data_IF_928216930795
#
_entry.id   IF_928216930795
#
_cell.length_a   1.000
_cell.length_b   1.000
_cell.length_c   1.000
_cell.angle_alpha   90.00
_cell.angle_beta   90.00
_cell.angle_gamma   90.00
#
_symmetry.space_group_name_H-M   'P 1'
#
loop_
_entity.id
_entity.type
_entity.pdbx_description
1 polymer ?
#
# COMPACT_ATOMS: atom_id res chain seq x y z
N UNK A 1 19.12 -18.42 7.50
CA UNK A 1 19.02 -18.93 5.90
C UNK A 1 17.31 -18.42 5.05
N UNK A 2 17.75 -17.81 4.32
CA UNK A 2 16.53 -17.30 3.49
C UNK A 2 16.79 -16.57 2.37
N UNK A 3 15.94 -16.35 1.35
CA UNK A 3 16.79 -15.42 0.17
C UNK A 3 17.09 -14.12 0.24
N UNK A 4 17.33 -13.87 1.29
CA UNK A 4 17.96 -12.02 1.47
C UNK A 4 18.83 -12.47 2.96
N UNK A 5 20.13 -12.46 2.50
CA UNK A 5 21.33 -12.10 3.81
C UNK A 5 21.65 -10.67 4.05
N UNK A 6 21.82 -9.92 5.56
CA UNK A 6 22.67 -8.77 5.57
C UNK A 6 24.32 -9.36 5.33
N UNK A 7 24.17 -7.71 4.38
CA UNK A 7 25.87 -7.81 4.11
C UNK A 7 26.59 -7.53 5.71
N UNK A 8 27.12 -8.60 5.86
CA UNK A 8 28.57 -8.75 7.47
C UNK A 8 29.16 -7.31 6.92
N UNK A 9 29.52 -6.41 7.62
CA UNK A 9 30.16 -5.26 7.56
C UNK A 9 31.61 -5.58 7.90
N UNK A 10 31.93 -5.71 6.44
CA UNK A 10 33.57 -5.65 6.58
C UNK A 10 34.11 -5.24 7.77
N UNK A 11 34.56 -6.15 8.58
CA UNK A 11 35.35 -5.31 10.07
C UNK A 11 36.43 -5.01 9.39
N UNK A 12 36.99 -4.07 9.60
CA UNK A 12 38.51 -3.61 8.97
C UNK A 12 39.41 -4.41 10.38
N UNK A 13 40.19 -5.23 9.41
CA UNK A 13 41.07 -6.42 10.61
C UNK A 13 41.53 -5.27 11.95
N UNK A 14 41.25 -5.97 13.10
CA UNK A 14 41.94 -5.75 14.19
C UNK A 14 42.10 -6.88 15.11
N UNK A 15 42.75 -7.49 14.99
CA UNK A 15 42.94 -8.95 16.44
C UNK A 15 42.58 -8.34 17.35
N UNK A 16 42.20 -9.41 18.36
CA UNK A 16 42.22 -9.52 19.99
C UNK A 16 40.92 -10.38 20.58
N UNK A 17 41.40 -11.53 21.58
CA UNK A 17 40.83 -11.74 21.94
C UNK A 17 39.66 -12.58 22.67
N UNK A 18 39.24 -13.55 22.42
CA UNK A 18 37.82 -14.41 23.54
C UNK A 18 37.06 -13.91 24.64
N UNK A 19 36.12 -13.28 24.90
CA UNK A 19 35.14 -14.28 26.22
C UNK A 19 33.78 -14.49 25.64
N UNK A 20 33.57 -15.50 26.23
CA UNK A 20 32.24 -15.98 26.50
C UNK A 20 30.66 -15.34 26.67
N UNK A 21 29.57 -16.05 26.44
CA UNK A 21 28.55 -16.26 26.93
C UNK A 21 27.40 -14.83 26.74
N UNK A 22 25.89 -14.78 26.36
CA UNK A 22 24.72 -15.96 26.62
C UNK A 22 23.99 -16.24 26.05
N UNK A 23 23.35 -17.23 25.78
CA UNK A 23 21.98 -17.64 25.51
C UNK A 23 20.56 -16.90 24.91
N UNK A 24 20.28 -17.41 23.81
CA UNK A 24 18.72 -17.00 23.62
C UNK A 24 18.18 -17.92 23.49
N UNK A 25 16.61 -17.95 24.06
CA UNK A 25 15.91 -19.25 24.70
C UNK A 25 15.33 -20.20 23.74
N UNK A 26 15.19 -21.42 23.75
CA UNK A 26 14.66 -22.13 23.15
C UNK A 26 13.16 -22.45 22.73
N UNK A 27 12.72 -22.47 21.63
CA UNK A 27 11.15 -22.80 21.44
C UNK A 27 11.15 -24.23 20.96
N UNK A 28 10.30 -25.15 21.69
CA UNK A 28 10.39 -25.83 21.63
C UNK A 28 9.63 -26.55 20.50
N UNK A 29 9.48 -27.18 19.13
CA UNK A 29 8.60 -27.69 18.12
C UNK A 29 8.85 -29.26 18.70
N UNK A 30 7.47 -29.69 19.11
CA UNK A 30 7.25 -30.89 18.79
C UNK A 30 7.36 -31.71 17.66
N UNK A 31 8.54 -32.89 17.22
CA UNK A 31 8.68 -33.67 16.40
C UNK A 31 7.27 -34.23 16.76
N UNK A 32 6.65 -34.87 15.24
CA UNK A 32 5.66 -35.90 14.80
C UNK A 32 6.35 -35.94 13.17
N UNK A 33 7.14 -37.08 13.19
CA UNK A 33 7.32 -38.43 11.75
C UNK A 33 7.34 -38.12 10.43
N UNK A 34 8.31 -38.34 9.98
CA UNK A 34 8.31 -38.21 8.61
C UNK A 34 7.04 -39.21 7.89
N UNK A 35 6.51 -38.90 7.15
CA UNK A 35 6.17 -39.85 5.88
C UNK A 35 6.81 -39.08 4.08
N UNK A 36 7.44 -39.62 3.73
CA UNK A 36 7.62 -39.18 2.42
C UNK A 36 6.38 -39.33 1.48
N UNK A 37 5.95 -38.05 1.13
CA UNK A 37 4.97 -38.14 0.09
C UNK A 37 5.39 -37.97 -1.36
N UNK A 38 5.61 -38.31 -2.08
CA UNK A 38 5.74 -38.13 -3.38
C UNK A 38 4.94 -36.52 -3.84
N UNK A 39 5.94 -35.49 -4.26
CA UNK A 39 5.32 -34.56 -4.71
C UNK A 39 4.49 -34.65 -6.28
N UNK A 40 3.03 -34.28 -5.56
CA UNK A 40 2.20 -34.62 -7.02
C UNK A 40 2.63 -34.00 -8.30
N UNK A 41 2.66 -34.23 -9.47
CA UNK A 41 2.68 -33.99 -10.44
C UNK A 41 2.04 -32.49 -10.71
N UNK A 42 2.15 -31.85 -10.74
CA UNK A 42 1.48 -30.38 -10.99
C UNK A 42 0.92 -30.88 -11.97
N UNK A 43 -0.59 -30.81 -12.20
CA UNK A 43 -1.38 -31.00 -13.93
C UNK A 43 -0.65 -29.89 -14.81
N UNK A 44 -0.47 -30.28 -15.81
CA UNK A 44 -0.28 -29.18 -16.79
C UNK A 44 -1.87 -28.30 -16.96
N UNK A 45 -1.61 -27.25 -16.49
CA UNK A 45 -2.57 -26.05 -16.85
C UNK A 45 -2.60 -25.66 -18.60
N UNK A 46 -3.21 -26.54 -19.28
CA UNK A 46 -3.41 -26.48 -20.64
C UNK A 46 -4.41 -25.49 -21.00
N UNK A 47 -4.77 -24.92 -20.04
CA UNK A 47 -5.27 -23.38 -20.96
C UNK A 47 -4.42 -22.45 -21.58
N UNK A 48 -4.33 -22.60 -22.61
CA UNK A 48 -3.81 -20.99 -23.01
C UNK A 48 -4.30 -19.61 -22.48
N UNK A 49 -4.47 -19.10 -21.43
CA UNK A 49 -4.70 -18.13 -21.16
C UNK A 49 -3.94 -17.24 -22.34
N UNK A 50 -5.30 -16.86 -23.01
CA UNK A 50 -5.06 -15.84 -24.45
C UNK A 50 -4.95 -14.53 -23.29
N UNK A 51 -3.74 -13.77 -22.90
CA UNK A 51 -3.83 -12.65 -22.46
C UNK A 51 -3.75 -11.94 -23.48
N UNK A 52 -4.35 -10.65 -23.76
CA UNK A 52 -4.95 -9.51 -24.84
C UNK A 52 -3.48 -9.02 -24.85
N UNK A 53 -2.77 -9.30 -26.34
CA UNK A 53 -1.81 -8.70 -26.30
C UNK A 53 -1.63 -7.33 -26.66
N UNK A 54 -1.62 -6.30 -25.84
CA UNK A 54 -2.23 -4.85 -25.93
C UNK A 54 -0.92 -4.44 -26.35
N UNK A 55 -0.54 -3.76 -27.57
CA UNK A 55 0.09 -3.21 -27.80
C UNK A 55 0.64 -2.29 -27.05
N UNK A 56 1.80 -2.08 -25.71
CA UNK A 56 2.40 -1.11 -25.25
C UNK A 56 2.57 0.05 -26.16
N UNK A 57 2.54 0.93 -25.56
CA UNK A 57 2.91 2.30 -25.95
C UNK A 57 4.79 2.65 -26.01
N UNK A 58 5.20 2.92 -27.09
CA UNK A 58 6.76 3.10 -26.94
C UNK A 58 7.30 3.56 -25.81
N UNK A 59 8.17 3.61 -25.22
CA UNK A 59 8.97 4.21 -24.31
C UNK A 59 9.43 6.08 -25.23
N UNK A 60 8.58 6.99 -24.32
CA UNK A 60 9.68 8.05 -24.87
C UNK A 60 10.74 8.02 -24.82
N UNK A 61 11.48 9.29 -25.30
CA UNK A 61 13.32 9.60 -25.16
C UNK A 61 13.31 10.28 -24.19
N UNK A 62 14.07 9.80 -22.93
CA UNK A 62 14.58 10.29 -22.12
C UNK A 62 14.98 11.62 -22.25
N UNK A 63 15.74 12.18 -23.13
CA UNK A 63 16.51 13.48 -23.40
C UNK A 63 15.54 14.52 -23.84
N UNK A 64 14.31 13.67 -24.82
CA UNK A 64 13.09 14.86 -25.29
C UNK A 64 11.89 14.99 -24.08
N UNK A 65 11.64 14.14 -23.60
CA UNK A 65 10.63 14.18 -22.37
C UNK A 65 11.06 12.97 -21.11
N UNK A 66 11.92 13.55 -20.07
CA UNK A 66 12.13 13.05 -19.17
C UNK A 66 11.22 12.31 -18.45
N UNK A 67 9.93 13.19 -18.02
CA UNK A 67 8.69 13.14 -17.31
C UNK A 67 8.47 12.09 -17.95
N UNK A 68 7.90 11.58 -19.57
CA UNK A 68 7.29 10.84 -20.40
C UNK A 68 7.92 9.80 -19.77
N UNK A 69 9.52 9.97 -20.30
CA UNK A 69 10.19 8.84 -19.78
C UNK A 69 10.13 7.96 -18.48
N UNK A 70 9.68 8.78 -17.56
CA UNK A 70 10.25 8.31 -15.93
C UNK A 70 8.38 7.42 -15.69
N UNK A 71 7.44 8.06 -16.34
CA UNK A 71 5.95 7.80 -16.33
C UNK A 71 5.63 6.44 -17.08
N UNK A 72 6.40 6.33 -18.00
CA UNK A 72 6.02 4.26 -19.12
C UNK A 72 6.77 3.27 -18.03
N UNK A 73 5.97 2.25 -18.50
CA UNK A 73 5.78 1.03 -18.02
C UNK A 73 7.38 0.39 -18.92
N UNK A 74 7.54 0.97 -19.85
CA UNK A 74 8.67 0.25 -20.72
C UNK A 74 10.39 1.35 -19.27
N UNK A 75 10.24 2.39 -19.13
CA UNK A 75 11.23 3.20 -18.11
C UNK A 75 11.09 2.20 -16.69
N UNK A 76 10.18 1.75 -16.29
CA UNK A 76 10.08 1.19 -14.32
C UNK A 76 10.87 -0.28 -14.84
N UNK A 77 10.51 -1.16 -16.16
CA UNK A 77 10.81 -2.63 -16.31
C UNK A 77 12.60 -2.00 -17.06
N UNK A 78 12.92 -1.10 -17.49
CA UNK A 78 14.31 -1.04 -17.80
C UNK A 78 15.42 -0.89 -16.41
N UNK A 79 14.70 0.06 -15.53
CA UNK A 79 15.39 0.32 -14.17
C UNK A 79 15.06 -0.66 -13.20
N UNK A 80 14.56 -1.17 -13.39
CA UNK A 80 13.99 -2.54 -12.35
C UNK A 80 15.19 -3.48 -12.95
N UNK A 81 15.57 -3.98 -13.96
CA UNK A 81 16.68 -4.90 -15.11
C UNK A 81 17.57 -4.49 -14.09
N UNK A 82 18.04 -2.81 -14.26
CA UNK A 82 19.41 -3.01 -13.62
C UNK A 82 19.63 -3.37 -11.97
N UNK A 83 18.33 -3.33 -11.29
CA UNK A 83 18.26 -3.86 -9.65
C UNK A 83 18.35 -5.03 -9.83
N UNK A 84 17.97 -5.53 -11.18
CA UNK A 84 17.93 -7.10 -10.61
C UNK A 84 19.26 -7.77 -10.89
N UNK A 85 19.80 -7.10 -12.23
CA UNK A 85 21.72 -7.39 -12.39
C UNK A 85 22.39 -7.34 -11.28
N UNK A 86 21.82 -6.55 -10.54
CA UNK A 86 22.78 -5.79 -9.31
C UNK A 86 22.91 -6.83 -8.28
N UNK A 87 21.16 -7.18 -8.32
CA UNK A 87 21.28 -8.01 -7.00
C UNK A 87 21.46 -9.68 -7.24
N UNK A 88 21.53 -9.80 -8.27
CA UNK A 88 22.13 -11.27 -8.98
C UNK A 88 23.48 -11.56 -8.53
N UNK A 89 24.73 -9.68 -9.17
CA UNK A 89 25.94 -10.25 -8.62
C UNK A 89 26.18 -9.98 -6.97
N UNK A 90 25.54 -9.90 -6.16
CA UNK A 90 25.70 -9.43 -4.84
C UNK A 90 26.04 -7.78 -4.41
N UNK A 91 25.75 -7.23 -5.61
CA UNK A 91 25.92 -5.69 -5.34
C UNK A 91 25.26 -4.82 -4.92
N UNK A 92 24.29 -5.27 -4.52
CA UNK A 92 23.59 -4.20 -3.38
C UNK A 92 23.91 -3.66 -2.17
N UNK A 93 23.97 -2.59 -1.79
CA UNK A 93 24.31 -2.03 -0.80
C UNK A 93 23.99 -2.94 1.33
N UNK A 94 22.74 -3.16 1.02
CA UNK A 94 22.46 -3.80 2.28
C UNK A 94 22.14 -5.61 2.50
N UNK A 95 21.81 -6.14 1.31
CA UNK A 95 21.52 -7.54 1.31
C UNK A 95 22.08 -7.87 -0.03
N UNK A 96 22.49 -9.32 0.25
CA UNK A 96 22.94 -10.28 -1.30
C UNK A 96 21.58 -11.35 -1.08
N UNK A 97 21.64 -11.64 -2.37
CA UNK A 97 20.00 -12.27 -2.66
C UNK A 97 21.19 -13.70 -3.29
N UNK A 98 20.17 -14.54 -2.37
CA UNK A 98 20.50 -16.50 -2.13
C UNK A 98 19.83 -16.65 -3.46
N UNK A 99 20.23 -16.78 -4.75
CA UNK A 99 19.07 -17.58 -6.04
C UNK A 99 19.28 -18.77 -5.70
N UNK A 100 20.18 -19.53 -5.19
CA UNK A 100 20.23 -20.68 -4.46
C UNK A 100 18.95 -21.55 -3.67
N UNK A 101 18.41 -20.36 -3.08
CA UNK A 101 16.85 -20.96 -2.07
C UNK A 101 16.10 -19.96 -2.74
N UNK A 102 15.74 -19.52 -4.10
CA UNK A 102 14.67 -19.11 -4.66
C UNK A 102 13.62 -19.80 -4.78
N UNK A 103 13.61 -21.54 -5.06
CA UNK A 103 13.34 -22.64 -5.40
C UNK A 103 12.27 -23.10 -4.28
N UNK A 104 12.93 -23.03 -2.79
CA UNK A 104 12.74 -23.53 -1.28
C UNK A 104 12.01 -21.81 -1.02
N UNK A 105 12.07 -21.07 -1.19
CA UNK A 105 11.56 -19.71 -0.96
C UNK A 105 9.69 -19.72 -1.41
N UNK A 106 9.95 -19.70 -2.80
CA UNK A 106 8.87 -20.08 -3.76
C UNK A 106 7.82 -21.21 -3.39
N UNK A 107 8.60 -22.22 -2.90
CA UNK A 107 7.46 -23.77 -2.29
C UNK A 107 6.89 -22.92 -1.11
N UNK A 108 7.67 -22.42 -0.17
CA UNK A 108 7.13 -21.77 0.86
C UNK A 108 6.00 -20.76 0.85
N UNK A 109 6.12 -19.99 0.23
CA UNK A 109 5.10 -19.01 -0.13
C UNK A 109 3.87 -19.70 -0.61
N UNK A 110 3.89 -20.57 -1.74
CA UNK A 110 3.35 -21.19 -2.30
C UNK A 110 2.27 -21.89 -1.31
N UNK A 111 3.16 -22.66 -0.08
CA UNK A 111 2.30 -23.51 0.75
C UNK A 111 1.23 -23.00 1.92
N UNK A 112 1.69 -21.65 1.98
CA UNK A 112 1.47 -20.02 2.45
C UNK A 112 -0.16 -20.22 2.14
N UNK A 113 -0.17 -19.78 0.93
CA UNK A 113 -1.23 -19.56 0.13
C UNK A 113 -2.21 -20.18 -0.10
N UNK A 114 -1.62 -21.89 -0.07
CA UNK A 114 -2.41 -22.79 -0.11
C UNK A 114 -3.08 -23.45 1.11
N UNK A 115 -2.37 -22.94 2.26
CA UNK A 115 -2.86 -23.41 3.35
C UNK A 115 -4.31 -22.83 3.68
N UNK A 116 -3.66 -21.13 3.84
CA UNK A 116 -4.92 -20.28 3.51
C UNK A 116 -6.49 -20.22 2.75
N UNK A 117 -5.93 -20.59 1.39
CA UNK A 117 -7.20 -20.30 0.28
C UNK A 117 -7.10 -21.24 -0.78
N UNK A 118 -6.72 -22.49 -0.38
CA UNK A 118 -7.02 -23.68 -1.07
C UNK A 118 -8.31 -24.18 -0.69
N UNK A 119 -9.48 -25.16 -1.32
CA UNK A 119 -9.26 -24.64 -3.21
C UNK A 119 -9.63 -23.22 -3.71
N UNK A 120 -10.16 -22.42 -2.82
CA UNK A 120 -10.65 -21.48 -3.58
C UNK A 120 -9.95 -19.72 -3.14
N UNK A 121 -8.95 -19.80 -4.20
CA UNK A 121 -8.49 -18.67 -4.58
C UNK A 121 -8.78 -17.37 -4.86
N UNK A 122 -10.08 -17.70 -4.92
CA UNK A 122 -10.53 -16.27 -5.26
C UNK A 122 -11.36 -15.73 -4.28
N UNK A 123 -11.03 -15.94 -2.99
CA UNK A 123 -11.23 -15.77 -1.82
C UNK A 123 -9.95 -14.67 -1.28
N UNK A 124 -8.79 -14.44 -2.10
CA UNK A 124 -7.93 -14.12 -1.83
C UNK A 124 -8.32 -12.12 -2.05
N UNK A 125 -8.30 -12.04 -0.74
CA UNK A 125 -8.79 -10.41 -0.91
C UNK A 125 -7.83 -9.57 -1.50
N UNK A 126 -8.05 -8.50 -2.39
CA UNK A 126 -7.20 -7.95 -3.45
C UNK A 126 -6.74 -7.03 -1.88
N UNK A 127 -4.79 -7.31 -2.21
CA UNK A 127 -4.20 -5.97 -1.80
C UNK A 127 -4.33 -4.34 -1.48
N UNK A 128 -4.81 -4.05 -0.78
CA UNK A 128 -4.82 -2.38 -0.90
C UNK A 128 -4.78 -1.82 0.60
N UNK A 129 -5.54 -0.17 0.47
CA UNK A 129 -5.35 0.60 1.19
C UNK A 129 -6.59 -0.30 2.46
N UNK A 130 -7.83 -0.97 1.65
CA UNK A 130 -9.28 -1.68 2.99
C UNK A 130 -8.46 -2.36 3.56
N UNK A 131 -7.46 -3.12 3.46
CA UNK A 131 -7.17 -4.31 4.69
C UNK A 131 -6.12 -3.68 5.65
N UNK A 132 -5.49 -2.02 5.47
CA UNK A 132 -5.17 -1.43 6.85
C UNK A 132 -6.16 -0.66 7.40
N UNK A 133 -7.16 -0.31 7.07
CA UNK A 133 -8.04 0.05 7.67
C UNK A 133 -8.78 -1.04 9.06
N UNK A 134 -8.82 -2.29 8.22
CA UNK A 134 -9.04 -3.45 9.04
C UNK A 134 -7.98 -4.35 10.16
N UNK A 135 -7.21 -3.05 10.03
CA UNK A 135 -6.09 -3.25 10.99
C UNK A 135 -6.63 -3.82 12.84
N UNK A 136 -6.11 -4.55 13.33
CA UNK A 136 -6.61 -5.03 14.70
C UNK A 136 -8.10 -5.84 14.31
N UNK A 137 -8.41 -6.32 13.60
CA UNK A 137 -9.64 -7.35 13.63
C UNK A 137 -10.96 -6.71 13.72
N UNK A 138 -10.98 -5.59 13.22
CA UNK A 138 -12.33 -4.28 12.96
C UNK A 138 -12.03 -4.15 12.03
N UNK A 139 -13.67 -4.15 11.42
CA UNK A 139 -13.98 -3.86 9.85
C UNK A 139 -14.62 -2.17 9.69
N UNK A 140 -13.27 -1.26 9.98
CA UNK A 140 -13.61 0.35 10.19
C UNK A 140 -14.75 0.68 9.03
N UNK A 141 -14.31 0.27 7.68
CA UNK A 141 -14.93 0.84 6.62
C UNK A 141 -16.31 0.09 6.55
N UNK A 142 -16.71 -0.83 6.96
CA UNK A 142 -18.23 -1.75 7.32
C UNK A 142 -18.91 -0.71 8.56
N UNK A 143 -18.01 -0.25 9.98
CA UNK A 143 -19.11 0.35 10.48
C UNK A 143 -19.05 1.90 10.01
N UNK A 144 -18.12 2.50 9.17
CA UNK A 144 -18.02 3.74 8.53
C UNK A 144 -19.42 3.98 7.99
N UNK A 145 -19.76 2.93 6.70
CA UNK A 145 -20.73 3.13 6.33
C UNK A 145 -22.59 2.44 7.09
N UNK A 146 -22.09 1.87 8.01
CA UNK A 146 -23.72 1.76 9.19
C UNK A 146 -23.39 2.84 9.98
N UNK A 147 -22.60 4.12 9.54
CA UNK A 147 -22.94 5.41 10.51
C UNK A 147 -23.47 6.10 9.63
N UNK A 148 -23.90 5.99 7.87
CA UNK A 148 -24.34 6.79 7.06
C UNK A 148 -25.96 6.27 7.09
N UNK A 149 -26.64 7.41 6.61
CA UNK A 149 -28.20 6.75 7.03
C UNK A 149 -28.76 5.84 5.39
N UNK A 150 -29.74 5.76 5.67
CA UNK A 150 -30.79 4.59 4.45
C UNK A 150 -30.69 5.34 3.51
N UNK A 151 -31.00 6.78 3.44
CA UNK A 151 -31.33 7.21 1.94
C UNK A 151 -30.38 7.87 1.41
N UNK A 152 -29.25 7.93 2.03
CA UNK A 152 -27.83 7.90 1.24
C UNK A 152 -27.48 6.31 0.21
N UNK A 153 -27.54 6.91 -1.08
CA UNK A 153 -27.73 5.98 -2.38
C UNK A 153 -26.48 5.08 -2.06
N UNK A 154 -26.54 3.84 -3.11
CA UNK A 154 -24.88 3.43 -3.39
C UNK A 154 -23.98 3.73 -4.04
N UNK A 155 -24.73 4.86 -4.95
CA UNK A 155 -23.30 5.72 -5.98
C UNK A 155 -22.66 6.68 -4.65
N UNK A 156 -23.63 7.42 -4.04
CA UNK A 156 -23.02 8.52 -3.27
C UNK A 156 -22.03 7.66 -1.85
N UNK A 157 -22.55 6.51 -1.44
CA UNK A 157 -21.60 5.54 -0.81
C UNK A 157 -19.86 5.57 -1.13
N UNK A 158 -20.42 5.11 -2.52
CA UNK A 158 -19.03 4.67 -3.13
C UNK A 158 -18.23 6.18 -3.64
N UNK A 159 -18.92 7.02 -3.56
CA UNK A 159 -18.03 8.73 -3.94
C UNK A 159 -17.32 8.42 -2.97
N UNK A 160 -18.03 8.92 -1.33
CA UNK A 160 -17.68 8.68 -0.12
C UNK A 160 -16.26 7.79 -0.06
N UNK A 161 -16.74 6.82 -0.30
CA UNK A 161 -15.22 5.54 -0.16
C UNK A 161 -14.69 5.76 -1.11
N UNK A 162 -14.62 6.37 -2.36
CA UNK A 162 -13.36 6.55 -3.15
C UNK A 162 -12.58 8.34 -2.63
N UNK A 163 -13.79 9.07 -2.01
CA UNK A 163 -13.04 10.13 -1.42
C UNK A 163 -11.70 9.94 -0.61
N UNK A 164 -12.56 9.35 0.33
CA UNK A 164 -11.67 8.29 1.56
C UNK A 164 -10.38 7.32 0.98
N UNK A 165 -10.51 6.59 0.52
CA UNK A 165 -9.09 6.35 -0.26
C UNK A 165 -8.31 6.44 -1.11
N UNK A 166 -8.53 7.64 -1.78
CA UNK A 166 -7.80 8.29 -2.45
C UNK A 166 -6.84 9.20 -1.51
N UNK A 167 -7.21 9.86 -0.30
CA UNK A 167 -6.59 10.49 0.42
C UNK A 167 -5.85 10.41 1.37
N UNK A 168 -6.42 8.99 1.65
CA UNK A 168 -5.55 7.86 2.74
C UNK A 168 -4.42 6.61 1.75
N UNK A 169 -4.54 6.83 0.58
CA UNK A 169 -3.61 5.94 -0.52
C UNK A 169 -2.19 7.21 -0.14
N UNK A 170 -2.42 8.52 -0.47
CA UNK A 170 -1.68 9.78 -1.08
C UNK A 170 -0.83 9.77 0.11
N UNK A 171 -1.40 9.79 1.54
CA UNK A 171 -0.70 9.94 2.56
C UNK A 171 0.62 8.86 3.25
N UNK A 172 0.05 7.53 2.49
CA UNK A 172 0.95 6.69 2.77
C UNK A 172 2.61 6.67 2.01
N UNK A 173 2.84 7.47 2.50
CA UNK A 173 4.75 7.95 1.46
C UNK A 173 5.62 7.16 2.75
N UNK A 174 5.09 6.38 3.55
CA UNK A 174 6.15 5.78 4.60
C UNK A 174 6.30 6.71 5.69
N UNK A 175 5.98 6.29 6.78
CA UNK A 175 5.92 6.78 8.37
C UNK A 175 7.28 6.90 8.93
N UNK A 176 8.32 6.01 8.26
CA UNK A 176 9.87 5.79 9.01
C UNK A 176 9.25 4.84 9.90
N UNK A 177 10.38 4.62 10.95
CA UNK A 177 10.36 3.97 12.46
C UNK A 177 9.79 4.30 13.56
N UNK A 178 9.79 5.75 13.60
CA UNK A 178 9.55 6.70 14.56
C UNK A 178 8.20 6.79 15.26
N UNK A 179 7.73 7.42 14.09
CA UNK A 179 5.96 7.57 13.83
C UNK A 179 4.90 6.62 14.83
N UNK A 180 4.70 7.15 15.57
CA UNK A 180 3.20 6.31 15.57
C UNK A 180 2.29 6.76 16.11
N UNK A 181 1.11 6.14 15.82
CA UNK A 181 -0.93 6.77 16.22
C UNK A 181 -1.22 6.35 16.97
N UNK A 182 -1.74 7.19 17.56
CA UNK A 182 -2.91 6.48 19.22
C UNK A 182 -3.87 6.31 18.85
N UNK A 183 -4.95 5.59 18.24
CA UNK A 183 -6.44 5.73 17.73
C UNK A 183 -7.77 6.21 18.73
N UNK A 184 -7.70 7.10 18.94
CA UNK A 184 -8.99 7.77 19.09
C UNK A 184 -9.89 6.94 19.43
N UNK A 185 -10.21 5.79 18.79
CA UNK A 185 -11.34 5.29 18.79
C UNK A 185 -11.51 4.07 20.38
N UNK A 186 -10.46 3.32 20.28
CA UNK A 186 -9.84 2.26 21.39
C UNK A 186 -8.60 2.54 21.96
N UNK A 187 -7.70 3.97 21.77
CA UNK A 187 -6.65 3.91 22.70
C UNK A 187 -5.21 3.07 22.18
N UNK A 188 -5.55 2.41 20.96
CA UNK A 188 -4.19 1.42 20.47
C UNK A 188 -3.61 2.56 19.79
N UNK A 189 -1.96 1.79 20.09
CA UNK A 189 -1.28 2.47 19.60
C UNK A 189 -0.71 1.36 17.88
N UNK A 190 -0.70 2.09 16.73
CA UNK A 190 -0.25 1.87 15.55
C UNK A 190 0.69 2.54 14.74
N UNK A 191 1.28 1.86 13.89
CA UNK A 191 2.68 2.27 13.34
C UNK A 191 2.47 2.18 11.78
N UNK A 192 3.58 3.02 10.98
CA UNK A 192 3.65 2.29 9.58
C UNK A 192 2.30 2.76 8.57
N UNK A 193 1.96 1.83 7.62
CA UNK A 193 0.69 1.99 6.79
C UNK A 193 -0.52 2.29 7.81
N UNK A 194 -0.62 1.08 8.68
CA UNK A 194 -1.67 1.15 9.21
C UNK A 194 -2.18 2.11 10.45
N UNK A 195 -0.80 2.85 10.78
CA UNK A 195 -1.39 3.64 11.52
C UNK A 195 -1.72 5.10 10.65
N UNK A 196 -0.80 4.99 9.24
CA UNK A 196 -1.47 6.11 8.34
C UNK A 196 -2.88 6.03 8.26
N UNK A 197 -3.81 4.79 8.04
CA UNK A 197 -4.79 4.29 7.42
C UNK A 197 -5.62 4.83 8.69
N UNK A 198 -5.52 4.28 9.91
CA UNK A 198 -6.20 4.87 11.14
C UNK A 198 -6.10 6.45 11.24
N UNK A 199 -5.03 6.99 11.21
CA UNK A 199 -5.03 8.80 11.32
C UNK A 199 -5.89 9.26 10.35
N UNK A 200 -5.71 8.92 8.94
CA UNK A 200 -6.78 9.46 7.52
C UNK A 200 -7.90 9.31 7.61
N UNK A 201 -8.84 7.92 8.03
CA UNK A 201 -9.72 7.67 8.68
C UNK A 201 -10.30 8.51 9.76
N UNK A 202 -10.04 8.79 10.67
CA UNK A 202 -9.85 9.55 11.82
C UNK A 202 -9.75 10.85 11.32
N UNK A 203 -9.15 11.35 10.49
CA UNK A 203 -9.34 12.98 9.98
C UNK A 203 -10.64 13.13 8.90
N UNK A 204 -10.65 11.88 8.03
CA UNK A 204 -11.42 11.90 6.72
C UNK A 204 -13.23 12.29 8.17
N UNK A 205 -12.87 11.12 8.80
CA UNK A 205 -14.41 11.55 9.95
C UNK A 205 -14.40 13.06 10.82
N UNK A 206 -13.43 13.10 11.12
CA UNK A 206 -13.87 14.66 11.33
C UNK A 206 -13.83 15.81 10.29
N UNK A 207 -13.94 15.44 9.50
CA UNK A 207 -14.31 16.44 8.32
C UNK A 207 -12.86 17.51 7.73
N UNK A 208 -11.93 17.12 7.81
CA UNK A 208 -10.52 17.59 7.53
C UNK A 208 -10.21 17.73 5.88
N UNK A 209 -10.74 17.39 5.34
CA UNK A 209 -10.48 17.23 3.76
C UNK A 209 -11.89 17.81 3.18
N UNK A 210 -13.24 18.16 3.73
CA UNK A 210 -14.18 18.22 3.49
C UNK A 210 -14.23 20.29 3.80
N UNK A 211 -14.75 21.07 2.39
CA UNK A 211 -15.16 22.33 2.38
C UNK A 211 -16.91 22.36 3.51
N UNK A 212 -17.39 21.16 3.14
CA UNK A 212 -19.00 21.65 3.88
C UNK A 212 -18.97 20.84 4.91
N UNK A 213 -19.19 21.74 6.29
CA UNK A 213 -19.55 21.18 7.59
C UNK A 213 -20.63 20.08 7.71
N UNK A 214 -21.56 20.37 6.87
CA UNK A 214 -22.86 19.34 6.70
C UNK A 214 -22.46 17.74 6.13
N UNK A 215 -21.43 18.06 5.55
CA UNK A 215 -20.99 16.49 4.74
C UNK A 215 -19.09 16.22 5.02
N UNK A 216 -18.85 15.85 6.23
CA UNK A 216 -17.76 15.88 7.05
C UNK A 216 -17.37 14.66 6.30
N UNK A 217 -18.30 13.84 5.76
CA UNK A 217 -17.54 12.39 4.94
C UNK A 217 -16.94 12.76 3.48
N UNK A 218 -16.43 13.41 3.75
CA UNK A 218 -16.67 13.78 1.63
C UNK A 218 -14.75 14.32 2.05
N UNK A 219 -14.02 14.33 0.53
CA UNK A 219 -13.09 14.76 -0.14
C UNK A 219 -13.32 15.83 -0.79
N UNK A 220 -13.20 17.00 -1.01
CA UNK A 220 -13.20 18.05 -2.05
C UNK A 220 -12.41 19.15 -2.36
N UNK A 221 -12.23 19.48 -3.58
CA UNK A 221 -11.31 20.29 -4.03
C UNK A 221 -10.89 21.84 -3.13
N UNK A 222 -12.11 22.71 -2.66
CA UNK A 222 -12.18 23.29 -1.66
C UNK A 222 -11.42 23.11 0.01
N UNK A 223 -11.66 21.89 0.32
CA UNK A 223 -11.38 21.63 1.59
C UNK A 223 -9.83 21.17 1.76
N UNK A 224 -9.46 20.43 0.38
CA UNK A 224 -7.83 20.06 0.60
C UNK A 224 -7.35 21.41 0.19
N UNK A 225 -7.90 22.59 -0.58
CA UNK A 225 -6.62 23.62 -0.56
C UNK A 225 -6.85 24.27 0.90
N UNK A 226 -7.62 24.15 1.75
CA UNK A 226 -7.36 24.89 2.96
C UNK A 226 -7.02 23.87 3.86
N UNK A 227 -6.00 23.20 3.24
CA UNK A 227 -5.44 22.49 4.17
C UNK A 227 -4.22 23.05 5.01
N UNK A 228 -3.96 22.79 6.07
CA UNK A 228 -2.49 23.75 6.53
C UNK A 228 -1.64 22.37 7.44
N UNK A 229 0.03 22.86 7.17
CA UNK A 229 0.54 22.58 8.27
C UNK A 229 0.40 21.42 9.41
N UNK A 230 -0.74 22.73 9.89
CA UNK A 230 -1.45 22.49 11.72
C UNK A 230 -1.98 21.66 11.54
N UNK A 231 -3.25 21.71 10.39
CA UNK A 231 -4.21 20.32 10.62
C UNK A 231 -3.98 19.15 10.70
N UNK A 232 -2.54 18.89 9.44
CA UNK A 232 -1.57 17.30 9.14
C UNK A 232 -0.82 17.43 10.20
N UNK A 233 -0.47 18.15 11.00
CA UNK A 233 0.29 17.86 12.18
C UNK A 233 -0.23 17.31 13.13
N UNK A 234 -1.60 18.20 13.44
CA UNK A 234 -2.99 17.39 14.42
C UNK A 234 -3.27 16.22 14.46
N UNK A 235 -3.62 16.20 13.11
CA UNK A 235 -4.14 14.92 12.25
C UNK A 235 -3.26 13.60 12.49
N UNK A 236 -2.47 13.73 12.08
CA UNK A 236 -1.21 13.13 12.12
C UNK A 236 -0.20 12.85 13.81
N UNK A 237 -0.29 13.54 14.32
CA UNK A 237 -0.48 13.59 16.18
C UNK A 237 1.12 13.44 15.52
N UNK A 238 1.82 14.36 15.33
CA UNK A 238 2.80 14.77 15.08
C UNK A 238 3.61 16.01 16.23
N UNK A 239 4.76 15.66 16.81
CA UNK A 239 5.35 16.31 17.83
C UNK A 239 7.19 15.94 17.58
N UNK A 240 7.83 16.80 18.21
CA UNK A 240 9.07 16.43 18.45
C UNK A 240 9.17 14.92 18.97
N UNK A 241 8.17 14.35 19.69
CA UNK A 241 8.38 13.09 20.46
C UNK A 241 7.85 11.96 19.69
N UNK A 242 7.31 12.39 18.39
CA UNK A 242 6.63 11.71 17.66
C UNK A 242 6.65 11.98 16.18
N UNK A 243 7.84 12.41 15.72
CA UNK A 243 8.16 12.94 14.68
C UNK A 243 8.01 11.60 13.16
N UNK A 244 7.02 12.32 12.13
CA UNK A 244 6.94 11.50 10.63
C UNK A 244 8.08 12.42 9.75
N UNK A 245 8.21 11.67 8.94
CA UNK A 245 9.45 12.17 7.98
C UNK A 245 8.53 12.44 6.57
N UNK A 246 8.74 13.87 6.12
CA UNK A 246 7.69 14.33 4.77
C UNK A 246 6.53 14.57 5.09
N UNK A 247 6.23 15.38 6.45
CA UNK A 247 4.80 16.29 6.51
C UNK A 247 4.93 17.01 5.71
N UNK A 248 5.33 18.17 5.52
CA UNK A 248 5.60 19.05 4.28
C UNK A 248 4.72 18.70 2.96
N UNK A 249 5.70 17.68 3.09
CA UNK A 249 5.39 17.30 1.37
C UNK A 249 4.04 16.33 0.99
N UNK A 250 3.36 15.87 2.15
CA UNK A 250 2.13 14.88 2.36
C UNK A 250 1.45 16.23 2.46
N UNK A 251 1.18 17.92 3.07
CA UNK A 251 0.65 18.53 2.94
C UNK A 251 0.56 19.21 1.78
N UNK A 252 1.56 19.17 1.01
CA UNK A 252 1.56 19.87 -0.08
C UNK A 252 1.11 18.64 -1.09
N UNK A 253 1.50 17.81 -1.32
CA UNK A 253 0.74 16.72 -2.17
C UNK A 253 -0.64 16.65 -2.25
N UNK A 254 -1.66 16.84 -0.94
CA UNK A 254 -2.96 17.03 -1.07
C UNK A 254 -3.67 18.48 -0.76
N UNK A 255 -2.53 19.92 -1.21
CA UNK A 255 -2.72 20.89 -1.37
C UNK A 255 -2.87 20.68 -3.34
N UNK A 256 -1.76 20.15 -4.00
CA UNK A 256 -1.79 20.16 -5.15
C UNK A 256 -3.02 18.88 -5.90
N UNK A 257 -3.28 18.25 -4.77
CA UNK A 257 -4.34 17.31 -5.28
C UNK A 257 -5.75 18.25 -5.47
N UNK A 258 -6.24 19.50 -4.82
CA UNK A 258 -7.11 19.98 -4.94
C UNK A 258 -6.90 20.47 -6.22
N UNK A 259 -5.90 21.22 -6.99
CA UNK A 259 -5.52 21.75 -8.32
C UNK A 259 -5.85 20.79 -8.91
N UNK A 260 -5.38 19.59 -9.16
CA UNK A 260 -5.75 18.41 -10.10
C UNK A 260 -7.41 18.17 -10.06
N UNK A 261 -8.42 18.15 -8.88
CA UNK A 261 -9.58 17.92 -8.68
C UNK A 261 -10.55 18.82 -9.53
N UNK A 262 -10.06 20.12 -9.78
CA UNK A 262 -10.91 21.02 -10.88
C UNK A 262 -10.87 20.70 -12.32
N UNK A 263 -10.31 19.38 -12.60
CA UNK A 263 -10.58 18.88 -13.62
C UNK A 263 -12.65 18.55 -13.67
N UNK A 264 -13.29 19.22 -13.83
CA UNK A 264 -14.76 19.02 -13.73
C UNK A 264 -15.05 17.59 -14.57
N UNK A 265 -14.16 17.24 -15.58
CA UNK A 265 -14.31 16.36 -16.69
C UNK A 265 -14.38 15.00 -15.74
N UNK A 266 -13.55 14.87 -15.36
CA UNK A 266 -13.58 13.60 -14.16
C UNK A 266 -14.10 14.01 -13.07
N UNK A 267 -13.56 14.92 -12.20
CA UNK A 267 -14.48 15.25 -11.21
C UNK A 267 -16.07 15.97 -10.31
N UNK A 268 -16.12 16.37 -11.16
CA UNK A 268 -17.67 17.23 -11.12
C UNK A 268 -17.74 18.62 -10.85
N UNK A 269 -18.47 19.04 -10.89
CA UNK A 269 -18.72 20.35 -10.17
C UNK A 269 -18.01 20.95 -8.83
N UNK A 270 -18.27 20.06 -8.10
CA UNK A 270 -17.83 20.04 -6.42
C UNK A 270 -16.50 19.71 -6.50
N UNK A 271 -15.54 19.39 -7.43
CA UNK A 271 -14.02 18.58 -7.39
C UNK A 271 -13.70 17.27 -6.46
N UNK A 272 -14.48 16.64 -6.18
CA UNK A 272 -14.76 15.23 -5.66
C UNK A 272 -13.96 13.92 -6.41
N UNK A 273 -12.95 13.30 -5.72
CA UNK A 273 -12.02 12.44 -6.13
C UNK A 273 -13.61 11.34 -6.44
N UNK A 274 -14.46 11.36 -5.56
CA UNK A 274 -15.25 9.97 -5.86
C UNK A 274 -16.08 10.14 -7.12
N UNK A 275 -16.44 11.69 -7.30
CA UNK A 275 -17.12 12.07 -8.82
C UNK A 275 -16.40 11.25 -10.08
N UNK A 276 -15.14 10.80 -9.98
CA UNK A 276 -14.77 9.35 -11.23
C UNK A 276 -15.50 8.47 -11.03
N UNK A 277 -16.07 8.07 -10.25
CA UNK A 277 -17.27 6.44 -10.20
C UNK A 277 -18.68 7.40 -11.59
N UNK A 278 -18.77 8.41 -11.45
CA UNK A 278 -19.87 9.16 -12.51
C UNK A 278 -18.97 8.96 -13.54
N UNK A 279 -18.08 9.59 -13.90
CA UNK A 279 -17.24 9.46 -14.82
C UNK A 279 -16.99 8.05 -15.91
N UNK A 280 -16.33 7.24 -14.95
CA UNK A 280 -16.24 6.03 -15.24
C UNK A 280 -17.79 5.27 -15.77
N UNK A 281 -18.64 5.56 -15.14
CA UNK A 281 -19.96 5.00 -15.50
C UNK A 281 -20.63 5.54 -16.83
N UNK A 282 -20.41 6.51 -16.88
CA UNK A 282 -21.00 7.54 -17.90
C UNK A 282 -19.91 7.17 -19.27
N UNK A 283 -18.94 6.96 -19.29
CA UNK A 283 -17.88 6.69 -20.17
C UNK A 283 -18.41 5.44 -21.55
N UNK A 284 -18.04 5.95 -22.56
CA UNK A 284 -18.78 5.29 -23.61
C UNK A 284 -18.24 3.63 -24.13
N UNK A 285 -17.19 3.17 -23.27
CA UNK A 285 -16.44 2.20 -22.87
C UNK A 285 -16.80 1.16 -21.99
N UNK A 286 -17.57 1.96 -21.10
CA UNK A 286 -17.69 1.23 -19.83
C UNK A 286 -18.75 0.06 -20.49
N UNK A 287 -18.39 -0.75 -19.65
CA UNK A 287 -19.27 -2.43 -19.78
C UNK A 287 -19.80 -2.59 -18.57
N UNK A 288 -21.11 -2.05 -18.49
CA UNK A 288 -21.89 -2.38 -17.39
C UNK A 288 -22.66 -3.58 -17.13
N UNK A 289 -21.78 -5.20 -16.87
CA UNK A 289 -22.75 -5.69 -16.14
C UNK A 289 -24.28 -5.47 -15.46
N UNK A 290 -24.85 -5.49 -15.64
CA UNK A 290 -26.05 -5.39 -15.13
C UNK A 290 -26.14 -7.05 -14.37
#
# INVERSE_FOLDING_TARGET
>A
MGLFSRKDKSSSVASGSIRHNSSVGDINTVSSQSSSLKSPITPAYNTRMSFPKIALPKTPDAHVDPAGYLRSIGSVRERCTIMLEKAQKNNLNHFDVDMSMFDATTKFVVSIIKRDFAPDYASIPPHGRWQHFSVGGRDRIEELLKTWPKNVDQSERCRRLLDLFLVSVLLDAGAGTAWSYKSIENGKVYKRSEGLAIASLEMFKSGAFSSDKSQPHQVDSEGLQRLTLGVMRSGLQVSDSNPIAGLDGRTELLIKLSEALKNHAYFGADGRPGNMLDYLISHPTTQASS
#
